data_IF_242373115704
#
_entry.id   IF_242373115704
#
_cell.length_a   1.000
_cell.length_b   1.000
_cell.length_c   1.000
_cell.angle_alpha   90.00
_cell.angle_beta   90.00
_cell.angle_gamma   90.00
#
_symmetry.space_group_name_H-M   'P 1'
#
loop_
_entity.id
_entity.type
_entity.pdbx_description
1 polymer ?
#
# COMPACT_ATOMS: atom_id res chain seq x y z
N UNK A 1 -12.76 13.40 -1.28
CA UNK A 1 -11.70 11.86 -1.77
C UNK A 1 -10.74 12.34 -1.48
N UNK A 2 -9.84 13.82 -1.51
CA UNK A 2 -8.65 14.50 -2.03
C UNK A 2 -7.40 13.96 -0.54
N UNK A 3 -7.97 14.02 0.57
CA UNK A 3 -7.42 13.68 1.52
C UNK A 3 -6.85 12.23 1.30
N UNK A 4 -7.44 11.10 1.14
CA UNK A 4 -6.53 10.06 0.91
C UNK A 4 -5.15 10.39 -0.24
N UNK A 5 -5.41 11.12 -1.67
CA UNK A 5 -4.48 11.42 -2.37
C UNK A 5 -3.58 12.25 -1.71
N UNK A 6 -3.83 12.83 -0.95
CA UNK A 6 -3.02 14.08 0.12
C UNK A 6 -2.26 13.12 1.20
N UNK A 7 -2.44 12.59 1.89
CA UNK A 7 -2.22 11.78 2.55
C UNK A 7 -0.97 10.38 1.93
N UNK A 8 -1.58 9.85 0.46
CA UNK A 8 -0.76 8.78 -0.16
C UNK A 8 0.50 9.90 -0.59
N UNK A 9 0.92 11.15 -1.17
CA UNK A 9 1.47 11.59 -1.25
C UNK A 9 2.41 12.05 -0.29
N UNK A 10 2.20 12.81 0.78
CA UNK A 10 2.82 12.84 1.96
C UNK A 10 3.62 11.95 2.52
N UNK A 11 3.00 10.57 2.29
CA UNK A 11 4.08 9.37 3.19
C UNK A 11 4.64 8.54 1.94
N UNK A 12 4.56 9.18 0.63
CA UNK A 12 5.42 8.52 -0.36
C UNK A 12 6.60 9.47 -0.54
N UNK A 13 6.18 10.70 -0.11
CA UNK A 13 7.60 11.84 -0.66
C UNK A 13 8.15 11.63 0.63
N UNK A 14 7.99 11.28 1.57
CA UNK A 14 8.92 11.53 3.23
C UNK A 14 9.58 12.46 3.23
N UNK A 15 8.77 13.77 3.27
CA UNK A 15 9.23 15.01 3.31
C UNK A 15 8.54 15.60 4.27
N UNK A 16 8.83 16.33 5.34
CA UNK A 16 8.06 17.28 5.90
C UNK A 16 7.09 17.83 5.60
N UNK A 17 5.68 17.57 6.15
CA UNK A 17 4.91 18.23 5.46
C UNK A 17 3.70 17.90 6.80
N UNK A 18 2.63 18.88 6.87
CA UNK A 18 1.57 19.54 7.41
C UNK A 18 0.73 19.61 6.55
N UNK A 19 -0.77 18.50 7.23
CA UNK A 19 -2.29 18.30 6.58
C UNK A 19 -2.78 18.86 7.52
N UNK A 20 -3.41 20.27 6.87
CA UNK A 20 -4.64 20.71 7.29
C UNK A 20 -5.99 20.04 7.13
N UNK A 21 -6.81 20.26 7.79
CA UNK A 21 -7.77 19.54 7.65
C UNK A 21 -9.05 20.05 8.70
N UNK A 22 -10.37 20.16 7.99
CA UNK A 22 -12.16 20.26 8.50
C UNK A 22 -12.72 19.78 8.40
N UNK A 23 -13.51 19.48 9.79
CA UNK A 23 -14.47 18.57 9.90
C UNK A 23 -15.64 19.61 10.72
N UNK A 24 -16.38 19.87 10.06
CA UNK A 24 -17.64 20.89 10.64
C UNK A 24 -17.19 22.06 10.51
N UNK A 25 -17.47 22.67 11.83
CA UNK A 25 -16.36 24.19 11.81
C UNK A 25 -15.37 24.25 12.50
N UNK A 26 -14.39 22.83 12.97
CA UNK A 26 -12.89 22.84 13.41
C UNK A 26 -12.08 22.49 12.42
N UNK A 27 -11.16 23.04 12.49
CA UNK A 27 -9.84 22.46 11.61
C UNK A 27 -8.59 22.32 12.62
N UNK A 28 -8.33 20.94 11.97
CA UNK A 28 -6.56 20.69 12.89
C UNK A 28 -5.95 20.24 11.79
N UNK A 29 -5.06 20.24 12.58
CA UNK A 29 -3.56 20.02 11.84
C UNK A 29 -2.79 18.11 11.94
N UNK A 30 -2.22 17.32 11.25
CA UNK A 30 -1.40 16.64 11.47
C UNK A 30 -0.35 16.86 10.77
N UNK A 31 0.88 16.47 11.45
CA UNK A 31 2.40 17.00 10.77
C UNK A 31 3.03 15.15 10.60
N UNK A 32 3.36 15.45 9.77
CA UNK A 32 4.33 13.93 9.41
C UNK A 32 5.56 14.21 8.69
N UNK A 33 6.64 13.66 9.18
CA UNK A 33 7.53 13.40 9.20
C UNK A 33 8.99 12.19 9.25
N UNK A 34 9.63 12.11 8.44
CA UNK A 34 10.58 10.52 8.78
C UNK A 34 10.30 9.07 8.51
N UNK A 35 8.92 9.34 7.81
CA UNK A 35 8.19 8.05 7.99
C UNK A 35 7.31 8.31 8.82
N UNK A 36 6.74 9.11 10.12
CA UNK A 36 5.68 9.01 10.65
C UNK A 36 5.46 10.40 11.07
N UNK A 37 3.84 10.08 11.53
CA UNK A 37 3.48 11.12 12.02
C UNK A 37 3.52 11.83 13.43
N UNK A 38 3.41 13.16 14.02
CA UNK A 38 4.41 13.57 14.57
C UNK A 38 2.81 13.23 15.76
N UNK A 39 2.96 13.07 17.04
CA UNK A 39 1.85 12.85 18.28
C UNK A 39 2.37 11.57 19.20
N UNK A 40 0.98 11.09 19.66
CA UNK A 40 0.83 10.10 20.70
C UNK A 40 0.06 9.01 19.73
N UNK A 41 0.37 7.80 19.79
CA UNK A 41 -0.43 6.82 18.98
C UNK A 41 -2.30 7.23 19.04
N UNK A 42 -2.55 7.11 20.32
CA UNK A 42 -3.90 7.95 20.32
C UNK A 42 -4.45 8.91 19.50
N UNK A 43 -3.98 10.07 19.73
CA UNK A 43 -4.05 11.24 19.04
C UNK A 43 -3.79 11.00 17.48
N UNK A 44 -2.60 10.68 17.03
CA UNK A 44 -2.42 10.16 15.78
C UNK A 44 -3.80 9.22 14.91
N UNK A 45 -4.11 8.36 15.28
CA UNK A 45 -4.97 7.40 15.27
C UNK A 45 -6.77 8.11 15.39
N UNK A 46 -7.09 9.04 16.13
CA UNK A 46 -7.88 9.68 16.55
C UNK A 46 -8.21 11.06 15.14
N UNK A 47 -6.97 11.61 14.68
CA UNK A 47 -6.80 12.97 13.79
C UNK A 47 -6.92 12.26 12.65
N UNK A 48 -6.22 11.54 12.20
CA UNK A 48 -6.19 10.19 10.88
C UNK A 48 -7.89 9.72 10.47
N UNK A 49 -8.57 9.41 11.81
CA UNK A 49 -9.79 9.13 11.47
C UNK A 49 -10.96 10.07 10.85
N UNK A 50 -10.67 11.66 11.76
CA UNK A 50 -11.30 12.93 11.39
C UNK A 50 -10.92 13.18 9.82
N UNK A 51 -9.60 13.29 9.73
CA UNK A 51 -8.83 13.68 8.30
C UNK A 51 -9.51 12.41 7.09
N UNK A 52 -9.91 11.05 7.50
CA UNK A 52 -10.78 10.23 6.48
C UNK A 52 -12.24 10.81 6.09
N UNK A 53 -12.93 11.89 6.87
CA UNK A 53 -14.11 12.01 6.94
C UNK A 53 -14.15 13.91 6.94
N UNK A 54 -12.80 14.34 6.37
CA UNK A 54 -12.98 15.97 6.46
C UNK A 54 -13.69 16.21 5.09
N UNK A 55 -14.04 17.48 5.29
CA UNK A 55 -14.93 18.22 4.33
C UNK A 55 -14.23 19.04 3.73
N UNK A 56 -12.96 19.47 3.79
CA UNK A 56 -11.48 20.25 3.43
C UNK A 56 -10.32 19.29 3.73
N UNK A 57 -9.69 19.36 3.15
CA UNK A 57 -7.97 19.27 3.51
C UNK A 57 -7.15 20.16 2.56
N UNK A 58 -6.05 20.26 3.15
CA UNK A 58 -5.34 21.35 2.80
C UNK A 58 -3.63 20.62 2.91
N UNK A 59 -2.65 20.71 2.13
CA UNK A 59 -1.26 20.55 2.40
C UNK A 59 -0.51 20.77 2.07
N UNK A 60 0.58 21.61 3.04
CA UNK A 60 1.36 22.49 3.21
C UNK A 60 2.77 21.55 3.70
N UNK A 61 3.41 22.01 1.99
CA UNK A 61 5.12 21.15 2.60
C UNK A 61 6.13 22.37 2.26
N UNK A 62 6.45 22.47 3.63
CA UNK A 62 7.74 23.81 3.95
C UNK A 62 8.45 23.02 4.41
N UNK A 63 10.10 23.80 4.02
CA UNK A 63 11.15 23.42 5.10
C UNK A 63 11.02 23.41 6.47
N UNK A 64 10.27 24.84 6.76
CA UNK A 64 10.26 25.45 7.94
C UNK A 64 9.25 25.07 8.88
N UNK A 65 8.58 23.96 8.75
CA UNK A 65 7.72 23.50 9.86
C UNK A 65 8.09 23.22 10.95
N UNK A 66 7.69 23.86 11.61
CA UNK A 66 7.83 23.50 13.63
C UNK A 66 6.95 22.41 14.10
N UNK A 67 7.91 21.34 14.74
CA UNK A 67 7.15 19.98 15.08
C UNK A 67 6.33 20.39 16.66
N UNK A 68 5.64 20.11 17.19
CA UNK A 68 5.40 20.57 18.50
C UNK A 68 5.98 19.22 19.53
N UNK A 69 6.35 18.14 19.31
CA UNK A 69 6.39 17.45 19.62
C UNK A 69 7.80 15.96 18.97
N UNK A 70 8.77 15.67 20.16
CA UNK A 70 9.43 14.61 19.79
C UNK A 70 8.82 12.93 19.49
N UNK A 71 7.40 12.99 19.82
CA UNK A 71 7.08 11.57 19.45
C UNK A 71 6.08 11.17 18.08
N UNK A 72 6.71 10.06 17.58
CA UNK A 72 6.56 9.96 16.70
C UNK A 72 5.73 8.32 16.08
N UNK A 73 4.92 8.36 15.48
CA UNK A 73 3.92 7.13 15.14
C UNK A 73 4.58 6.48 13.62
N UNK A 74 4.79 5.43 13.94
CA UNK A 74 5.34 5.04 12.21
C UNK A 74 4.35 4.82 11.43
N UNK A 75 4.34 5.34 9.72
CA UNK A 75 2.89 5.55 9.56
C UNK A 75 1.82 3.92 8.96
N UNK A 76 2.29 3.17 8.56
CA UNK A 76 2.00 1.89 8.97
C UNK A 76 1.17 1.35 9.55
N UNK A 77 1.66 2.07 10.71
CA UNK A 77 1.18 1.80 12.19
C UNK A 77 0.08 2.45 12.27
N UNK A 78 0.01 3.71 12.32
CA UNK A 78 -0.71 4.46 12.13
C UNK A 78 -1.98 4.42 11.42
N UNK A 79 -1.62 4.02 10.48
CA UNK A 79 -2.91 3.91 9.34
C UNK A 79 -3.68 2.79 9.64
N UNK A 80 -2.68 1.78 9.91
CA UNK A 80 -3.28 0.30 10.22
C UNK A 80 -4.01 0.62 12.07
N UNK A 81 -3.63 1.17 12.93
CA UNK A 81 -5.01 1.58 13.43
C UNK A 81 -6.07 2.52 13.41
N UNK A 82 -5.83 3.81 13.03
CA UNK A 82 -6.70 4.05 12.24
C UNK A 82 -7.96 3.62 11.56
N UNK A 83 -7.47 2.83 11.11
CA UNK A 83 -8.11 1.84 9.91
C UNK A 83 -9.43 0.43 10.93
N UNK A 84 -8.21 0.00 11.82
CA UNK A 84 -9.21 -0.68 12.70
C UNK A 84 -10.35 -0.64 13.21
N UNK A 85 -11.60 -1.61 13.17
CA UNK A 85 -12.73 -1.13 13.53
C UNK A 85 -13.72 0.18 12.69
N UNK A 86 -13.14 0.52 11.49
CA UNK A 86 -13.33 1.91 11.20
C UNK A 86 -14.75 1.07 10.31
N UNK A 87 -15.36 2.18 10.25
CA UNK A 87 -16.96 1.88 9.30
C UNK A 87 -16.96 3.23 9.16
N UNK A 88 -17.91 3.09 7.76
CA UNK A 88 -18.16 3.81 6.91
C UNK A 88 -19.63 4.62 6.97
N UNK A 89 -19.92 5.86 7.26
CA UNK A 89 -20.98 6.14 6.85
C UNK A 89 -21.82 6.07 5.18
N UNK A 90 -22.63 5.91 4.89
CA UNK A 90 -23.39 5.84 3.64
C UNK A 90 -22.50 6.84 1.96
N UNK A 91 -22.14 7.86 2.78
CA UNK A 91 -21.72 9.08 1.72
C UNK A 91 -20.34 8.71 1.80
N UNK A 92 -19.25 8.23 2.18
CA UNK A 92 -18.01 7.83 2.33
C UNK A 92 -17.68 6.82 1.62
N UNK A 93 -18.88 5.56 2.16
CA UNK A 93 -18.76 4.75 1.21
C UNK A 93 -18.92 4.43 -0.35
N UNK A 94 -19.96 5.42 -0.86
CA UNK A 94 -20.43 5.61 -2.17
C UNK A 94 -18.93 6.55 -2.92
N UNK A 95 -18.75 7.08 -2.01
CA UNK A 95 -17.15 8.21 -2.58
C UNK A 95 -16.15 7.04 -2.92
N UNK A 96 -15.95 6.15 -1.68
CA UNK A 96 -14.83 5.29 -2.01
C UNK A 96 -15.11 3.95 -3.09
N UNK A 97 -16.57 3.94 -3.42
CA UNK A 97 -16.85 2.93 -4.16
C UNK A 97 -16.81 3.74 -5.73
N UNK A 98 -17.07 5.02 -5.84
CA UNK A 98 -16.83 5.65 -7.36
C UNK A 98 -15.16 5.99 -7.29
N UNK A 99 -14.16 6.19 -6.08
CA UNK A 99 -13.12 5.98 -6.56
C UNK A 99 -12.74 4.69 -6.92
N UNK A 100 -12.62 3.47 -6.24
CA UNK A 100 -12.39 2.46 -7.05
C UNK A 100 -12.60 2.17 -8.39
N UNK A 101 -13.73 2.85 -8.85
CA UNK A 101 -14.17 2.86 -9.99
C UNK A 101 -13.41 3.16 -11.16
N UNK A 102 -13.13 4.56 -10.83
CA UNK A 102 -11.98 4.71 -11.66
C UNK A 102 -10.45 4.74 -11.61
N UNK A 103 -10.10 3.81 -10.83
CA UNK A 103 -8.88 3.40 -10.79
C UNK A 103 -8.35 2.60 -11.46
N UNK A 104 -7.17 2.38 -12.48
CA UNK A 104 -6.82 1.89 -13.49
C UNK A 104 -6.35 0.60 -12.88
N UNK A 105 -5.80 -0.77 -14.04
CA UNK A 105 -5.37 -1.72 -13.47
C UNK A 105 -4.44 -1.30 -12.75
N UNK A 106 -3.91 -2.24 -11.86
CA UNK A 106 -3.14 -2.01 -10.84
C UNK A 106 -1.93 -2.99 -10.47
N UNK A 107 -0.74 -2.57 -9.73
CA UNK A 107 0.03 -3.72 -9.30
C UNK A 107 0.00 -3.92 -7.93
N UNK A 108 0.60 -5.00 -6.97
CA UNK A 108 0.15 -4.94 -5.52
C UNK A 108 1.39 -5.19 -5.09
N UNK A 109 2.12 -4.61 -4.18
CA UNK A 109 3.70 -4.90 -3.78
C UNK A 109 3.05 -5.48 -1.89
N UNK A 110 3.72 -6.25 -1.42
CA UNK A 110 3.33 -7.07 -0.44
C UNK A 110 4.01 -6.22 0.59
N UNK A 111 3.47 -6.02 1.38
CA UNK A 111 4.34 -5.10 2.50
C UNK A 111 4.02 -6.04 3.58
N UNK A 112 4.58 -6.49 5.04
CA UNK A 112 4.49 -7.33 5.73
C UNK A 112 3.39 -6.53 7.02
N UNK A 113 2.31 -5.81 6.94
CA UNK A 113 1.19 -5.54 7.21
C UNK A 113 0.83 -5.99 8.53
N UNK A 114 1.01 -7.49 8.95
CA UNK A 114 0.94 -7.83 10.05
C UNK A 114 1.82 -7.50 10.69
N UNK A 115 2.98 -7.45 10.61
CA UNK A 115 3.99 -6.56 11.76
C UNK A 115 3.54 -5.11 12.87
N UNK A 116 2.34 -4.55 11.97
CA UNK A 116 1.77 -3.38 12.44
C UNK A 116 0.29 -3.29 13.18
N UNK A 117 -0.05 -4.76 13.43
CA UNK A 117 -1.32 -5.23 13.85
C UNK A 117 -2.73 -4.83 12.66
N UNK A 118 -2.44 -4.89 11.65
CA UNK A 118 -3.32 -4.69 10.34
C UNK A 118 -4.58 -5.87 10.58
N UNK A 119 -5.74 -5.46 11.34
CA UNK A 119 -7.18 -6.75 11.39
C UNK A 119 -7.19 -7.29 10.41
N UNK A 120 -7.27 -6.35 9.41
CA UNK A 120 -7.65 -7.30 7.68
C UNK A 120 -6.76 -7.80 6.71
N UNK A 121 -5.84 -8.23 7.61
CA UNK A 121 -4.61 -8.99 6.57
C UNK A 121 -5.22 -10.26 5.82
N UNK A 122 -6.35 -11.01 6.05
CA UNK A 122 -6.32 -12.08 5.45
C UNK A 122 -7.19 -11.27 3.98
N UNK A 123 -8.10 -10.08 4.22
CA UNK A 123 -8.37 -9.93 3.19
C UNK A 123 -6.74 -9.13 1.92
N UNK A 124 -6.26 -8.45 2.95
CA UNK A 124 -5.03 -8.06 1.95
C UNK A 124 -4.43 -9.03 1.63
N UNK A 125 -4.14 -10.00 1.90
CA UNK A 125 -3.54 -11.45 1.61
C UNK A 125 -3.97 -12.14 0.24
N UNK A 126 -5.29 -12.07 0.19
CA UNK A 126 -6.36 -12.40 -0.91
C UNK A 126 -6.54 -11.35 -2.16
N UNK A 127 -6.32 -9.70 -1.94
CA UNK A 127 -5.68 -9.25 -2.80
C UNK A 127 -4.87 -9.48 -3.65
N UNK A 128 -3.65 -9.37 -2.62
CA UNK A 128 -1.92 -9.46 -3.12
C UNK A 128 -2.10 -11.31 -3.99
N UNK A 129 -3.08 -12.13 -3.70
CA UNK A 129 -3.05 -13.29 -4.67
C UNK A 129 -3.98 -13.16 -5.38
N UNK A 130 -4.77 -12.89 -6.12
CA UNK A 130 -5.40 -12.00 -6.83
C UNK A 130 -4.95 -11.35 -7.88
N UNK A 131 -3.91 -10.50 -7.56
CA UNK A 131 -2.66 -9.87 -8.62
C UNK A 131 -1.82 -10.79 -8.93
N UNK A 132 -1.19 -12.10 -7.97
CA UNK A 132 -0.38 -12.82 -8.51
C UNK A 132 -0.87 -13.63 -9.81
N UNK A 133 -2.64 -14.22 -9.15
CA UNK A 133 -2.49 -15.13 -10.39
C UNK A 133 -3.14 -14.22 -11.76
N UNK A 134 -3.76 -13.18 -11.40
CA UNK A 134 -3.98 -12.19 -12.85
C UNK A 134 -3.16 -11.79 -13.39
N UNK A 135 -2.02 -11.69 -12.99
CA UNK A 135 -0.94 -10.27 -13.18
C UNK A 135 -1.13 -8.57 -13.01
N UNK A 136 -2.48 -8.34 -12.99
CA UNK A 136 -3.13 -7.31 -12.65
C UNK A 136 -4.85 -7.34 -11.78
N UNK A 137 -4.33 -5.77 -10.84
CA UNK A 137 -5.90 -6.06 -10.21
C UNK A 137 -6.63 -4.69 -10.09
N UNK A 138 -7.92 -4.82 -10.70
CA UNK A 138 -8.62 -3.85 -10.71
C UNK A 138 -9.88 -3.87 -9.60
N UNK A 139 -9.36 -2.72 -8.86
CA UNK A 139 -10.37 -2.78 -7.53
C UNK A 139 -11.48 -2.55 -7.14
N UNK A 140 -12.38 -2.21 -8.17
CA UNK A 140 -13.76 -2.65 -8.74
C UNK A 140 -14.02 -3.93 -8.20
N UNK A 141 -13.27 -4.40 -9.73
CA UNK A 141 -13.69 -6.32 -9.35
C UNK A 141 -12.99 -6.96 -8.08
N UNK A 142 -12.39 -6.54 -7.48
CA UNK A 142 -11.97 -7.16 -6.15
C UNK A 142 -13.07 -6.89 -4.96
N UNK A 143 -13.71 -5.07 -4.88
CA UNK A 143 -14.13 -4.77 -3.92
C UNK A 143 -15.86 -5.16 -4.04
N UNK A 144 -16.29 -5.67 -5.81
CA UNK A 144 -17.45 -6.47 -5.88
C UNK A 144 -17.71 -7.75 -5.87
N UNK A 145 -16.52 -8.60 -5.50
CA UNK A 145 -16.40 -10.16 -5.42
C UNK A 145 -16.64 -9.92 -3.41
N UNK A 146 -17.25 -9.00 -2.94
CA UNK A 146 -18.02 -9.15 -1.57
C UNK A 146 -19.08 -9.80 -1.18
N UNK A 147 -18.97 -10.59 -0.21
CA UNK A 147 -20.33 -11.55 -0.27
C UNK A 147 -21.35 -10.93 0.26
N UNK A 148 -20.66 -9.83 1.41
CA UNK A 148 -22.03 -9.26 1.96
C UNK A 148 -21.55 -8.07 2.30
N UNK A 149 -22.10 -6.56 3.00
CA UNK A 149 -22.14 -5.74 3.37
C UNK A 149 -20.71 -5.88 4.55
N UNK A 150 -20.59 -6.35 5.38
CA UNK A 150 -19.10 -6.75 6.62
C UNK A 150 -17.78 -6.96 5.56
N UNK A 151 -17.94 -7.83 4.34
CA UNK A 151 -16.82 -7.87 3.75
C UNK A 151 -16.60 -6.86 2.92
N UNK A 152 -17.49 -6.38 2.18
CA UNK A 152 -17.13 -4.81 1.27
C UNK A 152 -16.69 -3.87 2.31
N UNK A 153 -16.95 -3.39 3.54
CA UNK A 153 -15.87 -2.60 4.51
C UNK A 153 -14.54 -2.96 4.63
N UNK A 154 -14.42 -4.77 4.54
CA UNK A 154 -12.91 -4.95 5.02
C UNK A 154 -12.23 -4.40 3.94
N UNK A 155 -12.31 -4.99 2.84
CA UNK A 155 -11.84 -5.16 1.39
C UNK A 155 -12.06 -3.30 1.73
N UNK A 156 -12.84 -2.28 1.73
CA UNK A 156 -12.41 -1.27 1.22
C UNK A 156 -11.23 -0.82 2.45
N UNK A 157 -11.46 -0.95 3.59
CA UNK A 157 -10.76 -0.61 4.27
C UNK A 157 -9.05 -1.40 3.88
N UNK A 158 -8.99 -2.17 3.49
CA UNK A 158 -8.03 -2.67 2.54
C UNK A 158 -7.88 -2.14 1.63
N UNK A 159 -8.12 -1.20 0.82
CA UNK A 159 -7.91 -0.67 -0.42
C UNK A 159 -7.74 0.99 0.60
N UNK A 160 -7.81 0.93 1.23
CA UNK A 160 -7.51 2.82 1.80
C UNK A 160 -6.50 2.67 2.22
N UNK A 161 -6.13 1.67 3.01
CA UNK A 161 -4.77 0.95 3.76
C UNK A 161 -3.83 1.25 2.77
N UNK A 162 -3.87 0.44 1.51
CA UNK A 162 -2.75 -0.32 0.50
C UNK A 162 -2.48 0.75 -0.42
N UNK A 163 -3.76 1.74 -0.52
CA UNK A 163 -3.51 3.07 -1.28
C UNK A 163 -2.75 4.06 -0.74
N UNK A 164 -3.23 4.42 0.37
CA UNK A 164 -2.37 5.67 1.45
C UNK A 164 -1.09 5.01 1.62
N UNK A 165 -0.74 4.13 1.27
CA UNK A 165 1.01 3.73 2.02
C UNK A 165 1.44 3.49 0.61
N UNK A 166 0.95 3.97 -0.58
CA UNK A 166 1.68 3.37 -1.62
C UNK A 166 1.64 2.08 -2.30
N UNK A 167 0.99 0.76 -1.56
CA UNK A 167 1.10 -0.37 -1.88
C UNK A 167 0.57 -0.69 -3.18
N UNK A 168 -0.05 -0.02 -3.64
CA UNK A 168 -0.80 0.01 -5.00
C UNK A 168 -0.61 0.72 -5.72
N UNK A 169 -0.07 0.56 -7.39
CA UNK A 169 0.48 1.64 -7.82
C UNK A 169 -0.14 0.97 -9.43
N UNK A 170 -0.88 2.35 -10.68
CA UNK A 170 -1.11 1.79 -11.82
C UNK A 170 -0.19 1.21 -12.60
N UNK A 171 -0.47 0.12 -13.46
CA UNK A 171 0.19 -0.39 -14.81
C UNK A 171 0.66 0.36 -15.42
N UNK A 172 1.53 1.42 -15.44
CA UNK A 172 2.12 1.98 -16.94
C UNK A 172 2.02 0.72 -18.03
N UNK A 173 1.90 1.41 -19.01
CA UNK A 173 1.78 0.85 -20.53
C UNK A 173 3.45 0.43 -20.68
N UNK A 174 4.24 0.86 -20.04
CA UNK A 174 6.14 1.30 -20.38
C UNK A 174 6.74 -0.31 -19.56
N UNK A 175 6.09 0.13 -18.09
CA UNK A 175 6.52 -0.92 -17.36
C UNK A 175 6.33 -2.49 -17.00
N UNK A 176 6.51 -3.51 -18.11
CA UNK A 176 5.76 -4.37 -18.69
C UNK A 176 6.83 -5.21 -18.54
N UNK A 177 7.77 -4.27 -19.24
CA UNK A 177 9.45 -5.10 -19.04
C UNK A 177 9.94 -5.50 -18.00
N UNK A 178 10.11 -4.13 -17.20
CA UNK A 178 10.49 -4.54 -15.20
C UNK A 178 10.09 -5.39 -15.03
N UNK A 179 8.88 -5.65 -14.47
CA UNK A 179 8.00 -6.76 -13.97
C UNK A 179 8.64 -7.79 -14.06
N UNK A 180 9.11 -8.49 -15.37
CA UNK A 180 9.67 -9.59 -15.74
C UNK A 180 11.25 -9.60 -14.44
N UNK A 181 11.72 -8.38 -15.07
CA UNK A 181 13.28 -8.28 -13.99
C UNK A 181 12.94 -9.17 -12.54
N UNK A 182 11.65 -8.58 -12.12
CA UNK A 182 11.77 -8.77 -10.88
C UNK A 182 11.60 -10.11 -10.39
N UNK A 183 10.61 -10.48 -10.93
CA UNK A 183 9.94 -12.25 -10.68
C UNK A 183 11.26 -13.30 -11.19
N UNK A 184 11.98 -12.73 -12.55
CA UNK A 184 13.62 -13.45 -12.42
C UNK A 184 14.34 -13.09 -11.31
N UNK A 185 14.67 -12.33 -10.76
CA UNK A 185 15.64 -12.02 -9.43
C UNK A 185 15.09 -12.97 -8.62
N UNK A 186 14.34 -13.55 -7.96
CA UNK A 186 14.12 -15.10 -7.27
C UNK A 186 14.49 -16.12 -8.23
N UNK A 187 14.63 -16.27 -9.23
CA UNK A 187 15.82 -17.25 -9.85
C UNK A 187 17.36 -16.94 -10.20
N UNK A 188 17.78 -16.76 -9.09
CA UNK A 188 18.62 -16.64 -9.13
C UNK A 188 19.80 -17.94 -9.65
N UNK A 189 20.42 -17.81 -11.17
CA UNK A 189 21.45 -18.32 -11.09
C UNK A 189 22.43 -19.16 -10.08
N UNK A 190 21.91 -20.25 -11.10
CA UNK A 190 22.86 -21.59 -10.54
C UNK A 190 23.69 -21.38 -11.57
N UNK A 191 25.20 -21.24 -11.87
CA UNK A 191 26.42 -21.47 -12.93
C UNK A 191 25.85 -22.55 -13.36
N UNK A 192 25.33 -22.70 -14.28
CA UNK A 192 25.57 -24.43 -15.38
C UNK A 192 26.76 -24.74 -15.64
N UNK A 193 27.23 -25.73 -14.52
CA UNK A 193 28.27 -26.17 -14.59
C UNK A 193 27.62 -27.51 -15.56
N UNK A 194 28.12 -27.36 -17.35
CA UNK A 194 28.14 -28.42 -18.25
C UNK A 194 28.33 -29.70 -17.64
N UNK A 195 26.91 -30.81 -17.48
CA UNK A 195 26.97 -31.93 -17.31
C UNK A 195 27.72 -33.05 -18.46
N UNK A 196 29.21 -32.81 -18.09
CA UNK A 196 29.73 -34.21 -19.17
C UNK A 196 28.92 -35.50 -19.19
N UNK A 197 28.33 -36.11 -20.16
CA UNK A 197 27.55 -37.14 -20.23
C UNK A 197 29.12 -38.05 -20.44
N UNK A 198 28.62 -39.20 -19.14
CA UNK A 198 29.79 -40.71 -18.77
C UNK A 198 30.20 -41.25 -20.45
N UNK A 199 29.40 -41.10 -21.48
CA UNK A 199 29.83 -41.15 -22.90
C UNK A 199 31.29 -40.77 -23.31
N UNK A 200 30.78 -39.37 -23.37
CA UNK A 200 32.34 -38.18 -23.34
C UNK A 200 33.76 -38.34 -22.85
N UNK A 201 33.25 -38.62 -21.15
CA UNK A 201 34.33 -39.16 -20.46
C UNK A 201 35.45 -40.78 -20.70
N UNK A 202 34.36 -41.81 -21.17
CA UNK A 202 34.95 -42.99 -21.91
C UNK A 202 35.90 -42.80 -22.60
N UNK A 203 35.27 -41.71 -24.09
CA UNK A 203 36.19 -41.55 -24.92
C UNK A 203 36.94 -40.68 -25.14
N UNK A 204 37.20 -40.30 -23.89
CA UNK A 204 38.32 -39.24 -23.62
C UNK A 204 39.52 -39.87 -23.06
N UNK A 205 39.49 -41.30 -22.62
CA UNK A 205 40.08 -41.80 -21.72
C UNK A 205 41.05 -42.87 -22.27
N UNK A 206 40.04 -43.39 -24.01
CA UNK A 206 40.47 -44.37 -24.75
C UNK A 206 41.44 -43.14 -25.80
N UNK A 207 41.12 -42.13 -26.24
CA UNK A 207 42.57 -41.37 -27.42
C UNK A 207 43.44 -40.75 -26.74
N UNK A 208 43.97 -40.96 -25.33
CA UNK A 208 44.78 -40.43 -24.13
C UNK A 208 45.87 -41.65 -23.76
N UNK A 209 45.94 -43.18 -24.95
CA UNK A 209 46.73 -44.06 -24.41
C UNK A 209 46.86 -44.52 -26.19
#
# INVERSE_FOLDING_TARGET
>A
MNSLVYLRRMIINQKAARLDYTKGSVTKSIYYERAGFEGSHRDVTEKLREVFEADSVNVVTSTDLEFLSSKRVFAPQAISSALAGYTFNAEMRAALLSFTMRLPPLIVRLYPMQRYAFQDNSAYMKMHMQYQHNGSLRMQNYVSQAENTRDEIIRLRVMMATYILGLIAPINAGSRNELKSHQETQRMRQPQKKKTSILSRIISRIRGL
#
